data_IF_877397922585
#
_entry.id   IF_877397922585
#
_cell.length_a   1.000
_cell.length_b   1.000
_cell.length_c   1.000
_cell.angle_alpha   90.00
_cell.angle_beta   90.00
_cell.angle_gamma   90.00
#
_symmetry.space_group_name_H-M   'P 1'
#
loop_
_entity.id
_entity.type
_entity.pdbx_description
1 polymer ?
#
# COMPACT_ATOMS: atom_id res chain seq x y z
N UNK A 1 -4.75 4.56 9.30
CA UNK A 1 -4.41 4.29 8.24
C UNK A 1 -5.75 3.54 7.83
N UNK A 2 -6.00 2.32 8.34
CA UNK A 2 -7.21 1.34 8.41
C UNK A 2 -8.50 2.03 7.74
N UNK A 3 -9.03 2.81 8.70
CA UNK A 3 -10.11 4.23 8.46
C UNK A 3 -10.03 4.63 7.35
N UNK A 4 -8.83 4.88 6.67
CA UNK A 4 -8.85 6.10 5.94
C UNK A 4 -8.39 5.11 4.32
N UNK A 5 -7.64 3.89 4.32
CA UNK A 5 -7.97 3.07 3.50
C UNK A 5 -10.00 2.59 2.91
N UNK A 6 -10.57 2.14 4.21
CA UNK A 6 -12.19 2.02 4.09
C UNK A 6 -12.71 3.33 3.11
N UNK A 7 -12.54 4.77 3.75
CA UNK A 7 -12.90 5.97 3.22
C UNK A 7 -12.83 6.13 1.49
N UNK A 8 -11.07 5.75 1.14
CA UNK A 8 -10.82 6.08 -0.20
C UNK A 8 -11.46 4.99 -0.90
N UNK A 9 -11.60 3.73 -0.29
CA UNK A 9 -12.45 2.27 -1.08
C UNK A 9 -14.05 2.82 -1.24
N UNK A 10 -15.19 3.37 -0.33
CA UNK A 10 -16.00 4.28 -0.06
C UNK A 10 -16.07 5.54 -1.04
N UNK A 11 -15.30 6.19 -1.17
CA UNK A 11 -15.26 7.31 -2.00
C UNK A 11 -15.82 7.15 -3.70
N UNK A 12 -14.40 6.29 -3.93
CA UNK A 12 -13.84 5.71 -5.29
C UNK A 12 -13.92 3.99 -5.63
N UNK A 13 -15.54 3.92 -5.62
CA UNK A 13 -15.70 2.47 -5.65
C UNK A 13 -14.90 2.02 -7.15
N UNK A 14 -14.95 0.50 -7.42
CA UNK A 14 -14.31 0.20 -8.39
C UNK A 14 -13.36 0.59 -9.29
N UNK A 15 -12.65 2.37 -9.16
CA UNK A 15 -11.49 2.72 -9.39
C UNK A 15 -10.14 2.81 -9.00
N UNK A 16 -9.10 2.71 -9.84
CA UNK A 16 -7.72 2.53 -9.47
C UNK A 16 -7.52 4.07 -8.89
N UNK A 17 -7.09 3.78 -7.18
CA UNK A 17 -6.52 5.12 -6.98
C UNK A 17 -5.34 5.38 -6.90
N UNK A 18 -4.51 6.21 -6.92
CA UNK A 18 -3.08 6.75 -6.70
C UNK A 18 -2.77 7.42 -5.10
N UNK A 19 -2.58 7.01 -4.48
CA UNK A 19 -2.49 7.66 -2.90
C UNK A 19 -0.69 7.98 -2.81
N UNK A 20 -0.06 9.48 -2.59
CA UNK A 20 1.04 9.87 -2.22
C UNK A 20 1.29 9.77 -1.21
N UNK A 21 2.24 9.12 -0.17
CA UNK A 21 2.23 9.49 1.32
C UNK A 21 3.81 9.23 1.99
N UNK A 22 4.22 9.16 3.16
CA UNK A 22 4.91 8.86 3.66
C UNK A 22 5.50 7.21 3.82
N UNK A 23 6.58 7.02 4.02
CA UNK A 23 7.57 5.39 4.38
C UNK A 23 6.46 4.85 5.64
N UNK A 24 6.44 5.56 6.51
CA UNK A 24 5.20 4.87 8.14
C UNK A 24 3.93 4.26 7.55
N UNK A 25 3.40 5.75 6.68
CA UNK A 25 1.89 5.15 6.31
C UNK A 25 1.79 3.90 5.03
N UNK A 26 2.86 3.84 4.26
CA UNK A 26 2.74 2.93 3.48
C UNK A 26 3.25 1.42 4.45
N UNK A 27 4.25 1.57 4.80
CA UNK A 27 4.65 0.18 5.47
C UNK A 27 3.38 -0.10 6.60
N UNK A 28 2.76 0.70 7.02
CA UNK A 28 1.24 0.21 7.72
C UNK A 28 0.13 -0.11 6.62
N UNK A 29 0.19 0.38 5.90
CA UNK A 29 -1.16 -0.03 4.94
C UNK A 29 -0.62 -1.28 4.28
N UNK A 30 0.69 -1.86 3.66
CA UNK A 30 0.98 -2.91 3.60
C UNK A 30 0.63 -4.02 4.77
N UNK A 31 1.35 -3.83 6.08
CA UNK A 31 1.65 -4.46 7.17
C UNK A 31 -0.44 -5.04 7.23
N UNK A 32 -1.50 -3.96 7.07
CA UNK A 32 -2.60 -4.10 6.97
C UNK A 32 -3.26 -5.26 5.87
N UNK A 33 -2.80 -5.07 4.93
CA UNK A 33 -3.17 -6.06 3.64
C UNK A 33 -2.78 -7.60 3.62
N UNK A 34 -1.59 -7.65 4.45
CA UNK A 34 -1.46 -9.38 4.85
C UNK A 34 -1.99 -9.58 5.88
N UNK A 35 -2.40 -8.95 6.79
CA UNK A 35 -3.06 -9.26 8.12
C UNK A 35 -1.57 -9.33 9.34
N UNK A 36 -0.56 -8.66 8.40
CA UNK A 36 0.71 -9.18 9.47
C UNK A 36 0.79 -8.48 11.03
N UNK A 37 1.66 -8.47 12.10
CA UNK A 37 1.78 -8.26 13.29
C UNK A 37 2.70 -7.06 13.54
N UNK A 38 2.00 -6.16 14.82
CA UNK A 38 2.24 -4.97 14.19
C UNK A 38 4.28 -3.88 14.34
N UNK A 39 4.77 -4.79 14.76
CA UNK A 39 6.25 -5.10 14.67
C UNK A 39 7.05 -5.52 12.73
N UNK A 40 5.90 -6.12 12.22
CA UNK A 40 6.27 -5.68 10.89
C UNK A 40 6.59 -4.71 10.34
N UNK A 41 6.37 -3.67 10.52
CA UNK A 41 6.46 -2.50 9.76
C UNK A 41 8.05 -2.36 10.02
N UNK A 42 8.68 -2.78 10.78
CA UNK A 42 10.19 -2.69 10.86
C UNK A 42 11.11 -3.37 10.40
N UNK A 43 10.10 -4.37 9.09
CA UNK A 43 11.11 -5.19 8.71
C UNK A 43 10.35 -5.00 6.90
N UNK A 44 9.99 -3.93 6.94
CA UNK A 44 9.50 -3.67 5.63
C UNK A 44 10.10 -2.34 5.29
N UNK A 45 10.68 -2.73 3.92
CA UNK A 45 11.26 -1.10 3.36
C UNK A 45 10.67 -0.63 2.37
N UNK A 46 10.67 0.95 2.59
CA UNK A 46 10.03 1.68 1.23
C UNK A 46 10.79 2.51 1.11
N UNK A 47 11.56 2.67 -0.63
CA UNK A 47 12.27 3.63 -0.58
C UNK A 47 11.29 4.94 -1.06
N UNK A 48 12.38 6.30 -1.58
CA UNK A 48 11.93 7.12 -2.18
C UNK A 48 11.35 7.06 -3.40
N UNK A 49 9.91 7.25 -3.79
CA UNK A 49 9.77 7.03 -5.35
C UNK A 49 9.49 6.08 -5.47
N UNK A 50 9.12 4.76 -4.56
CA UNK A 50 8.68 3.51 -4.96
C UNK A 50 7.16 3.26 -4.96
N UNK A 51 6.73 2.55 -5.84
CA UNK A 51 5.13 1.98 -5.76
C UNK A 51 5.45 1.04 -5.06
N UNK A 52 3.75 1.03 -4.52
CA UNK A 52 3.31 -0.09 -3.68
C UNK A 52 1.53 -0.34 -3.96
N UNK A 53 1.63 -1.57 -4.12
CA UNK A 53 0.04 -1.62 -4.84
C UNK A 53 -0.55 -2.64 -4.04
N UNK A 54 -1.68 -1.97 -3.65
CA UNK A 54 -2.29 -2.90 -2.62
C UNK A 54 -4.30 -3.06 -3.51
N UNK A 55 -4.71 -4.23 -3.76
CA UNK A 55 -6.21 -4.95 -3.90
C UNK A 55 -7.19 -4.62 -2.73
N UNK A 56 -7.96 -4.25 -2.95
CA UNK A 56 -9.02 -4.10 -1.91
C UNK A 56 -10.64 -4.26 -2.10
N UNK A 57 -10.88 -5.30 -2.11
CA UNK A 57 -12.69 -5.95 -2.18
C UNK A 57 -13.57 -5.99 -1.28
N UNK A 58 -14.30 -5.03 -1.20
CA UNK A 58 -15.33 -4.29 -0.06
C UNK A 58 -16.21 -5.64 -0.09
N UNK A 59 -16.62 -6.63 -1.03
CA UNK A 59 -17.61 -7.57 -1.31
C UNK A 59 -17.41 -8.94 -0.82
N UNK A 60 -16.35 -9.03 -0.16
CA UNK A 60 -15.58 -10.09 0.94
C UNK A 60 -14.81 -9.56 1.96
N UNK A 61 -14.31 -8.63 2.04
CA UNK A 61 -13.19 -7.71 3.08
C UNK A 61 -11.98 -8.38 2.37
N UNK A 62 -11.64 -9.09 1.51
CA UNK A 62 -10.22 -9.16 1.17
C UNK A 62 -9.38 -8.15 0.76
N UNK A 63 -8.18 -8.28 1.11
CA UNK A 63 -6.84 -7.04 0.86
C UNK A 63 -6.00 -8.34 0.40
N UNK A 64 -5.19 -7.76 -0.72
CA UNK A 64 -3.91 -8.32 -1.02
C UNK A 64 -2.77 -7.33 -1.71
N UNK A 65 -1.39 -7.30 -0.72
CA UNK A 65 -0.74 -6.77 -1.62
C UNK A 65 0.19 -7.61 -2.99
N UNK A 66 -0.16 -6.86 -3.79
CA UNK A 66 0.71 -6.85 -5.29
C UNK A 66 1.17 -6.43 -5.65
N UNK A 67 2.18 -5.72 -5.09
CA UNK A 67 3.84 -4.94 -5.34
C UNK A 67 4.29 -4.06 -4.15
N UNK A 68 5.31 -4.46 -3.49
CA UNK A 68 6.00 -3.20 -2.58
C UNK A 68 7.34 -3.12 -2.94
N UNK A 69 7.56 -1.77 -2.28
CA UNK A 69 8.62 -0.68 -2.92
C UNK A 69 9.23 -0.80 -4.64
N UNK A 70 8.20 -1.24 -5.48
CA UNK A 70 8.55 -1.00 -6.64
C UNK A 70 9.29 0.09 -7.62
N UNK A 71 10.64 0.03 -7.84
CA UNK A 71 11.24 1.09 -8.56
C UNK A 71 11.87 0.76 -9.82
N UNK A 72 11.53 -0.21 -10.46
CA UNK A 72 11.88 -0.12 -12.12
C UNK A 72 11.98 1.04 -12.80
N UNK A 73 11.01 1.82 -12.44
CA UNK A 73 10.40 3.27 -13.33
C UNK A 73 11.68 4.10 -13.02
N UNK A 74 12.21 4.11 -11.82
CA UNK A 74 13.52 4.77 -11.49
C UNK A 74 14.70 4.27 -12.31
N UNK A 75 15.04 4.30 -13.89
CA UNK A 75 16.14 4.60 -14.36
C UNK A 75 17.04 5.04 -13.55
N UNK A 76 18.40 4.25 -13.14
CA UNK A 76 19.13 4.59 -12.24
C UNK A 76 20.28 5.91 -13.68
N UNK A 77 20.46 7.12 -13.28
CA UNK A 77 21.74 7.61 -13.78
C UNK A 77 22.37 7.06 -13.12
N UNK A 78 23.47 6.14 -13.76
CA UNK A 78 24.77 5.95 -13.98
C UNK A 78 25.56 6.94 -12.94
#
# INVERSE_FOLDING_TARGET
>A
IDEALEQIVAMYPGQRVAVVSHNGAIKTAAKLAIGAPADSIFHIDISPCSITTISIWPSDGLRALRGLNEQSHLRESN
#
